data_IF_110975193603
#
_entry.id   IF_110975193603
#
_cell.length_a   1.000
_cell.length_b   1.000
_cell.length_c   1.000
_cell.angle_alpha   90.00
_cell.angle_beta   90.00
_cell.angle_gamma   90.00
#
_symmetry.space_group_name_H-M   'P 1'
#
loop_
_entity.id
_entity.type
_entity.pdbx_description
1 polymer ?
#
# COMPACT_ATOMS: atom_id res chain seq x y z
N UNK A 1 37.70 16.31 5.39
CA UNK A 1 36.53 14.79 5.95
C UNK A 1 35.85 15.12 4.74
N UNK A 2 35.64 13.94 3.76
CA UNK A 2 33.91 14.16 3.06
C UNK A 2 33.07 13.70 3.67
N UNK A 3 31.92 14.18 3.73
CA UNK A 3 30.51 14.15 4.11
C UNK A 3 30.32 12.82 3.18
N UNK A 4 29.96 11.77 3.87
CA UNK A 4 29.26 10.64 3.37
C UNK A 4 27.99 10.69 2.74
N UNK A 5 28.10 11.39 1.20
CA UNK A 5 26.91 11.48 0.65
C UNK A 5 25.93 10.22 0.65
N UNK A 6 25.32 9.98 1.68
CA UNK A 6 24.59 8.51 1.98
C UNK A 6 23.70 8.36 0.23
N UNK A 7 23.61 7.05 0.32
CA UNK A 7 22.78 5.74 -0.40
C UNK A 7 21.04 6.64 -0.15
N UNK A 8 20.74 7.28 0.76
CA UNK A 8 19.62 7.36 1.54
C UNK A 8 18.47 7.06 0.93
N UNK A 9 18.41 7.38 -0.46
CA UNK A 9 17.34 7.50 -1.26
C UNK A 9 16.64 5.98 -1.06
N UNK A 10 17.52 5.15 -1.75
CA UNK A 10 17.39 3.70 -2.04
C UNK A 10 16.95 2.74 -0.85
N UNK A 11 17.88 3.26 0.18
CA UNK A 11 17.51 2.69 2.09
C UNK A 11 16.18 2.57 1.80
N UNK A 12 15.85 4.10 2.06
CA UNK A 12 14.59 4.51 2.65
C UNK A 12 13.52 4.07 1.54
N UNK A 13 13.89 3.98 0.23
CA UNK A 13 12.42 3.36 -0.69
C UNK A 13 12.47 1.98 -0.31
N UNK A 14 13.15 1.09 0.05
CA UNK A 14 13.09 0.12 0.34
C UNK A 14 12.54 -0.38 1.77
N UNK A 15 12.85 0.03 2.74
CA UNK A 15 12.43 0.23 4.17
C UNK A 15 10.91 0.50 3.96
N UNK A 16 10.26 1.40 2.76
CA UNK A 16 9.04 1.87 2.89
C UNK A 16 8.17 0.96 1.86
N UNK A 17 8.85 -0.03 1.38
CA UNK A 17 8.35 -0.90 0.25
C UNK A 17 8.49 -2.41 1.40
N UNK A 18 9.05 -1.98 2.06
CA UNK A 18 8.58 -3.53 3.22
C UNK A 18 7.95 -3.50 4.14
N UNK A 19 7.76 -2.18 4.74
CA UNK A 19 6.63 -1.89 5.31
C UNK A 19 5.50 -2.10 4.55
N UNK A 20 5.14 -1.27 3.61
CA UNK A 20 3.69 -1.57 2.30
C UNK A 20 3.80 -3.27 2.58
N UNK A 21 4.37 -3.97 1.86
CA UNK A 21 4.25 -5.74 2.29
C UNK A 21 4.22 -5.81 3.24
N UNK A 22 4.79 -5.71 4.34
CA UNK A 22 4.35 -6.07 6.20
C UNK A 22 2.90 -5.77 6.20
N UNK A 23 2.46 -4.77 5.84
CA UNK A 23 0.51 -4.70 6.10
C UNK A 23 -0.05 -5.13 5.13
N UNK A 24 0.28 -5.54 3.54
CA UNK A 24 -0.07 -6.26 2.68
C UNK A 24 -0.49 -7.90 3.51
N UNK A 25 0.84 -7.97 3.59
CA UNK A 25 0.62 -9.53 3.74
C UNK A 25 -0.33 -9.92 5.31
N UNK A 26 -0.53 -9.07 5.93
CA UNK A 26 -1.03 -9.18 7.64
C UNK A 26 -2.61 -8.74 6.61
N UNK A 27 -2.79 -8.26 5.38
CA UNK A 27 -4.29 -8.20 5.02
C UNK A 27 -4.87 -9.63 4.39
N UNK A 28 -4.04 -10.38 3.78
CA UNK A 28 -4.18 -11.77 3.30
C UNK A 28 -4.01 -12.67 3.74
N UNK A 29 -2.76 -12.77 4.96
CA UNK A 29 -2.69 -13.69 5.83
C UNK A 29 -1.81 -14.93 5.35
N UNK A 30 -1.40 -14.73 3.85
CA UNK A 30 -1.02 -15.43 3.17
C UNK A 30 0.66 -15.49 3.14
N UNK A 31 1.37 -16.10 2.40
CA UNK A 31 2.84 -16.12 2.28
C UNK A 31 3.40 -15.62 0.79
N UNK A 32 2.04 -15.32 0.13
CA UNK A 32 2.41 -14.66 -0.91
C UNK A 32 3.47 -13.66 -1.42
N UNK A 33 4.58 -13.93 -2.83
CA UNK A 33 5.25 -13.14 -2.74
C UNK A 33 4.93 -11.46 -3.49
N UNK A 34 4.83 -10.71 -2.60
CA UNK A 34 3.87 -9.42 -2.63
C UNK A 34 5.51 -8.60 -3.28
N UNK A 35 6.70 -9.54 -3.35
CA UNK A 35 7.30 -8.67 -4.44
C UNK A 35 7.53 -8.56 -6.01
N UNK A 36 6.52 -9.59 -6.49
CA UNK A 36 5.86 -9.63 -7.83
C UNK A 36 4.98 -8.96 -7.90
N UNK A 37 3.66 -8.77 -6.89
CA UNK A 37 2.78 -8.04 -7.07
C UNK A 37 2.82 -6.26 -6.73
N UNK A 38 3.56 -6.03 -5.98
CA UNK A 38 3.55 -4.38 -5.72
C UNK A 38 4.54 -3.71 -6.84
N UNK A 39 4.20 -3.28 -7.28
CA UNK A 39 5.00 -2.69 -8.66
C UNK A 39 5.24 -1.47 -8.26
N UNK A 40 4.75 -0.54 -7.64
CA UNK A 40 5.62 0.73 -7.51
C UNK A 40 5.01 1.46 -5.83
N UNK A 41 5.58 1.95 -4.80
CA UNK A 41 4.86 2.69 -3.90
C UNK A 41 5.56 3.91 -3.61
N UNK A 42 4.20 4.89 -4.40
CA UNK A 42 4.23 7.00 -4.20
C UNK A 42 3.94 7.18 -2.90
N UNK A 43 4.85 7.91 -2.23
CA UNK A 43 4.30 8.96 -1.47
C UNK A 43 3.53 9.95 -1.87
N UNK A 44 1.71 10.24 -1.65
CA UNK A 44 1.32 11.56 -2.21
C UNK A 44 1.29 12.73 -1.30
N UNK A 45 2.25 12.69 -0.62
CA UNK A 45 2.91 13.58 0.38
C UNK A 45 3.86 14.85 0.26
N UNK A 46 4.01 15.80 0.21
CA UNK A 46 5.39 16.69 0.60
C UNK A 46 5.64 16.69 2.02
N UNK A 47 7.38 16.99 2.46
CA UNK A 47 8.23 16.45 3.60
C UNK A 47 7.23 17.39 4.56
N UNK A 48 6.54 16.22 5.19
CA UNK A 48 6.56 17.02 6.91
C UNK A 48 7.53 16.04 7.79
N UNK A 49 8.20 16.80 8.67
CA UNK A 49 8.83 16.25 10.22
C UNK A 49 8.11 15.37 10.68
N UNK A 50 7.06 15.76 11.04
CA UNK A 50 6.42 15.20 11.97
C UNK A 50 4.93 14.54 11.81
N UNK A 51 4.78 14.41 10.54
CA UNK A 51 3.33 13.28 10.01
C UNK A 51 3.57 12.19 9.41
N UNK A 52 3.13 10.89 9.49
CA UNK A 52 3.30 10.02 8.85
C UNK A 52 2.10 10.19 7.18
N UNK A 53 3.13 10.14 5.85
CA UNK A 53 2.17 10.78 4.86
C UNK A 53 1.49 9.48 4.33
N UNK A 54 0.67 9.83 3.31
CA UNK A 54 -0.29 8.67 2.86
C UNK A 54 0.93 8.06 2.11
N UNK A 55 0.94 6.45 1.77
CA UNK A 55 1.60 6.10 0.89
C UNK A 55 0.58 5.41 -0.43
N UNK A 56 0.93 5.44 -1.80
CA UNK A 56 -0.02 4.68 -2.76
C UNK A 56 0.48 3.47 -3.38
N UNK A 57 0.11 2.51 -2.86
CA UNK A 57 0.52 1.20 -3.44
C UNK A 57 0.15 1.10 -5.07
N UNK A 58 0.72 0.58 -5.82
CA UNK A 58 0.11 0.47 -7.22
C UNK A 58 0.56 -1.25 -7.31
N UNK A 59 -0.19 -2.05 -7.56
CA UNK A 59 -0.20 -3.26 -7.57
C UNK A 59 -0.45 -3.53 -9.03
N UNK A 60 0.15 -4.81 -9.54
CA UNK A 60 0.23 -5.57 -10.93
C UNK A 60 -1.31 -5.79 -10.92
N UNK A 61 -1.83 -6.70 -10.09
CA UNK A 61 -2.84 -7.17 -10.79
C UNK A 61 -4.42 -6.79 -9.53
N UNK A 62 -5.21 -6.84 -10.09
CA UNK A 62 -6.41 -5.92 -10.29
C UNK A 62 -7.31 -6.67 -9.35
N UNK A 63 -7.06 -8.33 -9.47
CA UNK A 63 -7.29 -9.60 -8.12
C UNK A 63 -6.98 -9.41 -7.37
N UNK A 64 -5.93 -8.67 -6.70
CA UNK A 64 -5.04 -8.57 -5.62
C UNK A 64 -5.79 -7.17 -4.53
N UNK A 65 -5.93 -6.46 -5.72
CA UNK A 65 -6.50 -5.32 -5.09
C UNK A 65 -7.88 -5.72 -4.64
N UNK A 66 -8.55 -6.56 -5.70
CA UNK A 66 -9.53 -7.08 -5.14
C UNK A 66 -9.88 -7.73 -3.63
N UNK A 67 -8.75 -8.64 -3.70
CA UNK A 67 -8.67 -9.89 -2.53
C UNK A 67 -8.40 -8.69 -1.35
N UNK A 68 -7.51 -7.83 -0.98
CA UNK A 68 -7.01 -6.58 -0.21
C UNK A 68 -8.53 -6.10 0.16
N UNK A 69 -8.97 -5.62 -0.71
CA UNK A 69 -10.59 -4.64 -0.16
C UNK A 69 -11.19 -5.31 0.03
N UNK A 70 -11.57 -6.87 0.16
CA UNK A 70 -12.31 -7.56 0.30
C UNK A 70 -12.07 -7.92 1.91
N UNK A 71 -11.02 -8.15 2.14
CA UNK A 71 -10.33 -8.72 3.63
C UNK A 71 -9.89 -7.84 4.56
N UNK A 72 -10.09 -6.02 4.11
CA UNK A 72 -9.47 -5.40 4.69
C UNK A 72 -10.44 -5.23 6.15
N UNK A 73 -11.53 -5.53 6.42
CA UNK A 73 -12.47 -5.40 7.45
C UNK A 73 -11.59 -6.47 8.42
N UNK A 74 -11.05 -7.46 7.84
CA UNK A 74 -10.19 -8.23 9.15
C UNK A 74 -9.09 -7.36 9.71
N UNK A 75 -8.54 -6.32 9.23
CA UNK A 75 -7.21 -5.74 10.12
C UNK A 75 -7.66 -4.72 10.43
N UNK A 76 -9.58 -4.24 10.62
CA UNK A 76 -9.79 -3.08 11.39
C UNK A 76 -9.80 -3.67 13.00
N UNK A 77 -9.18 -4.82 13.51
CA UNK A 77 -9.63 -5.52 14.54
C UNK A 77 -7.96 -5.22 15.10
N UNK A 78 -7.17 -5.13 14.79
CA UNK A 78 -5.59 -5.00 14.99
C UNK A 78 -5.46 -4.12 15.85
N UNK A 79 -5.00 -3.70 16.81
CA UNK A 79 -4.46 -2.26 17.48
C UNK A 79 -3.77 -1.42 16.91
N UNK A 80 -2.62 -2.14 16.27
CA UNK A 80 -1.44 -1.66 15.97
C UNK A 80 -1.39 -0.89 14.53
N UNK A 81 -2.66 -1.03 13.62
CA UNK A 81 -3.28 -0.57 12.22
C UNK A 81 -4.04 0.60 12.64
N UNK A 82 -4.56 1.01 13.55
CA UNK A 82 -5.72 1.84 13.74
C UNK A 82 -5.78 3.17 12.52
N UNK A 83 -4.02 3.42 12.20
CA UNK A 83 -3.91 4.58 11.15
C UNK A 83 -3.62 3.97 9.55
N UNK A 84 -3.94 2.79 9.36
CA UNK A 84 -3.49 2.55 8.35
C UNK A 84 -5.20 2.73 7.79
N UNK A 85 -5.21 3.48 6.19
CA UNK A 85 -6.70 3.38 5.46
C UNK A 85 -6.25 2.86 4.42
N UNK A 86 -6.62 1.51 3.90
CA UNK A 86 -6.78 1.16 2.41
C UNK A 86 -7.75 1.75 2.02
N UNK A 87 -7.38 2.39 0.63
CA UNK A 87 -8.91 2.90 -0.22
C UNK A 87 -8.19 2.49 -1.79
N UNK A 88 -9.15 1.71 -2.40
CA UNK A 88 -8.95 1.42 -3.88
C UNK A 88 -8.76 3.13 -4.68
N UNK A 89 -7.88 3.10 -5.48
CA UNK A 89 -8.12 4.62 -6.19
C UNK A 89 -8.52 4.05 -7.89
N UNK A 90 -9.76 4.45 -8.21
CA UNK A 90 -10.41 4.25 -9.27
C UNK A 90 -10.47 4.75 -10.10
N UNK A 91 -10.53 4.71 -11.11
CA UNK A 91 -11.03 5.18 -12.77
C UNK A 91 -12.33 5.22 -12.59
N UNK A 92 -12.88 6.50 -13.45
CA UNK A 92 -14.33 6.96 -13.47
C UNK A 92 -15.23 5.31 -13.90
N UNK A 93 -14.55 4.96 -14.88
CA UNK A 93 -14.91 3.61 -15.74
C UNK A 93 -15.49 2.61 -14.70
N UNK A 94 -14.30 2.49 -13.59
CA UNK A 94 -14.14 0.91 -13.10
C UNK A 94 -15.27 1.57 -11.81
N UNK A 95 -15.38 2.49 -11.56
CA UNK A 95 -16.75 3.03 -10.46
C UNK A 95 -17.92 2.52 -11.26
N UNK A 96 -17.88 2.45 -12.77
CA UNK A 96 -19.46 2.33 -13.44
C UNK A 96 -19.81 0.90 -13.16
N UNK A 97 -18.43 0.26 -13.32
CA UNK A 97 -18.65 -1.48 -13.59
C UNK A 97 -18.77 -1.96 -12.06
N UNK A 98 -18.30 -1.51 -11.01
CA UNK A 98 -18.72 -1.61 -9.63
C UNK A 98 -20.33 -1.63 -9.07
N UNK A 99 -20.59 -0.53 -9.98
CA UNK A 99 -22.18 -0.64 -9.62
C UNK A 99 -23.03 -1.16 -9.98
N UNK A 100 -22.81 -1.73 -11.48
CA UNK A 100 -23.44 -3.06 -12.29
C UNK A 100 -23.21 -3.77 -11.41
N UNK A 101 -22.01 -4.19 -11.06
CA UNK A 101 -21.81 -5.87 -10.48
C UNK A 101 -22.84 -6.33 -9.31
N UNK A 102 -23.56 -4.74 -8.31
CA UNK A 102 -23.97 -4.44 -7.05
C UNK A 102 -25.79 -4.86 -7.53
N UNK A 103 -26.38 -5.54 -8.60
CA UNK A 103 -27.85 -5.79 -8.62
C UNK A 103 -27.68 -6.97 -8.50
#
# INVERSE_FOLDING_TARGET
>A
MKEKKYPNKFVRECEEREFAKTIIKQVQDSTEELDQEVEEVIRLRRYSEVSKRPMKVRMRSQVVVEENMARKGKMTDDTEHKDIWIKRDMKLEEREKEKVLGN
#
